data_IF_669115162847
#
_entry.id   IF_669115162847
#
_cell.length_a   1.000
_cell.length_b   1.000
_cell.length_c   1.000
_cell.angle_alpha   90.00
_cell.angle_beta   90.00
_cell.angle_gamma   90.00
#
_symmetry.space_group_name_H-M   'P 1'
#
loop_
_entity.id
_entity.type
_entity.pdbx_description
1 polymer ?
#
# COMPACT_ATOMS: atom_id res chain seq x y z
N UNK A 1 21.04 -7.71 -0.02
CA UNK A 1 19.84 -8.71 0.14
C UNK A 1 20.07 -9.74 -1.16
N UNK A 2 20.04 -10.55 -1.74
CA UNK A 2 19.57 -11.32 -3.08
C UNK A 2 18.45 -11.06 -3.72
N UNK A 3 18.29 -11.01 -4.88
CA UNK A 3 17.56 -10.84 -5.24
C UNK A 3 15.91 -11.02 -5.12
N UNK A 4 16.35 -12.38 -4.82
CA UNK A 4 14.51 -13.23 -4.43
C UNK A 4 14.48 -12.72 -2.81
N UNK A 5 15.32 -12.67 -2.46
CA UNK A 5 14.75 -12.21 -0.99
C UNK A 5 14.22 -10.79 -0.95
N UNK A 6 14.64 -9.77 -1.66
CA UNK A 6 14.49 -8.44 -2.01
C UNK A 6 12.85 -8.44 -2.66
N UNK A 7 12.73 -9.42 -3.67
CA UNK A 7 11.36 -9.29 -4.53
C UNK A 7 10.34 -9.66 -3.48
N UNK A 8 10.51 -11.00 -2.81
CA UNK A 8 10.12 -11.14 -1.54
C UNK A 8 9.21 -9.85 -0.70
N UNK A 9 10.31 -9.08 -0.55
CA UNK A 9 9.85 -8.66 0.36
C UNK A 9 9.33 -7.37 0.31
N UNK A 10 9.32 -6.64 -1.19
CA UNK A 10 8.76 -5.82 -2.00
C UNK A 10 7.40 -6.44 -1.96
N UNK A 11 6.75 -7.49 -2.27
CA UNK A 11 5.41 -8.27 -2.57
C UNK A 11 4.84 -8.17 -1.48
N UNK A 12 5.22 -8.66 -0.01
CA UNK A 12 4.70 -8.54 1.07
C UNK A 12 5.08 -7.14 1.74
N UNK A 13 5.51 -6.60 1.26
CA UNK A 13 5.40 -4.99 1.73
C UNK A 13 3.89 -4.11 1.09
N UNK A 14 4.07 -4.20 -0.34
CA UNK A 14 3.34 -3.73 -1.00
C UNK A 14 1.59 -4.46 -1.23
N UNK A 15 1.62 -5.87 -0.72
CA UNK A 15 0.17 -6.37 0.02
C UNK A 15 -0.40 -5.94 1.27
N UNK A 16 0.66 -5.47 2.38
CA UNK A 16 0.26 -5.28 3.36
C UNK A 16 -0.26 -4.12 3.16
N UNK A 17 0.32 -2.63 2.17
CA UNK A 17 -0.03 -0.78 1.53
C UNK A 17 -0.78 -1.61 1.35
N UNK A 18 -1.86 -2.63 0.56
CA UNK A 18 -2.85 -2.54 -0.08
C UNK A 18 -4.16 -2.78 0.93
N UNK A 19 -3.64 -3.71 1.63
CA UNK A 19 -4.58 -4.01 3.00
C UNK A 19 -4.65 -2.76 3.59
N UNK A 20 -3.89 -2.06 4.54
CA UNK A 20 -3.98 -0.70 4.93
C UNK A 20 -4.99 0.35 4.11
N UNK A 21 -4.02 0.51 2.78
CA UNK A 21 -5.16 1.50 2.14
C UNK A 21 -6.82 1.05 2.16
N UNK A 22 -7.11 0.13 2.12
CA UNK A 22 -8.41 -0.03 1.64
C UNK A 22 -9.12 -0.09 3.15
N UNK A 23 -8.45 -0.10 4.78
CA UNK A 23 -8.91 -0.02 5.61
C UNK A 23 -9.16 1.64 5.82
N UNK A 24 -8.61 2.23 5.38
CA UNK A 24 -8.10 3.82 5.26
C UNK A 24 -9.53 3.92 4.33
N UNK A 25 -10.12 3.16 3.39
CA UNK A 25 -11.15 3.39 2.46
C UNK A 25 -12.29 3.03 3.73
N UNK A 26 -12.34 2.65 4.69
CA UNK A 26 -14.08 2.48 5.10
C UNK A 26 -14.08 3.04 5.85
N UNK A 27 -15.67 3.01 6.23
CA UNK A 27 -16.56 4.16 7.65
C UNK A 27 -15.62 3.19 8.75
N UNK A 28 -15.05 2.78 9.38
CA UNK A 28 -14.55 2.64 10.70
C UNK A 28 -14.17 4.08 11.25
N UNK A 29 -14.54 4.92 12.32
CA UNK A 29 -14.92 5.88 13.26
C UNK A 29 -12.98 6.54 13.16
N UNK A 30 -12.21 5.74 13.33
CA UNK A 30 -10.84 5.88 13.18
C UNK A 30 -9.99 6.53 11.76
N UNK A 31 -10.63 5.54 10.38
CA UNK A 31 -10.44 5.60 9.40
C UNK A 31 -11.30 7.46 9.21
N UNK A 32 -12.08 7.38 9.75
CA UNK A 32 -12.98 8.65 9.27
C UNK A 32 -11.86 10.05 9.83
N UNK A 33 -11.43 9.73 11.35
CA UNK A 33 -10.81 11.02 11.89
C UNK A 33 -9.30 10.98 11.24
N UNK A 34 -8.79 9.85 10.89
CA UNK A 34 -7.30 9.93 10.58
C UNK A 34 -7.68 10.69 8.94
N UNK A 35 -9.01 10.69 8.28
CA UNK A 35 -9.34 11.39 6.54
C UNK A 35 -8.91 13.01 7.24
N UNK A 36 -9.97 13.16 8.14
CA UNK A 36 -10.00 14.60 8.69
C UNK A 36 -9.12 15.40 9.00
N UNK A 37 -8.31 14.30 9.98
CA UNK A 37 -6.90 15.41 10.57
C UNK A 37 -5.76 14.95 9.95
N UNK A 38 -5.47 13.89 9.07
CA UNK A 38 -4.43 14.30 8.54
C UNK A 38 -4.96 14.24 6.64
N UNK A 39 -6.00 14.62 6.47
CA UNK A 39 -6.04 14.72 4.66
C UNK A 39 -5.23 13.20 4.19
N UNK A 40 -5.49 12.51 4.43
CA UNK A 40 -5.17 11.51 4.10
C UNK A 40 -5.58 10.30 2.49
N UNK A 41 -4.73 10.55 1.86
CA UNK A 41 -5.02 10.04 0.72
C UNK A 41 -4.66 8.13 0.28
N UNK A 42 -5.87 7.68 0.29
CA UNK A 42 -5.23 6.21 0.20
C UNK A 42 -4.95 5.92 -0.91
N UNK A 43 -5.26 6.54 -2.25
CA UNK A 43 -5.32 6.37 -3.50
C UNK A 43 -4.15 6.27 -4.25
N UNK A 44 -3.27 7.29 -3.61
CA UNK A 44 -1.64 7.22 -3.68
C UNK A 44 -0.90 6.17 -3.01
N UNK A 45 -1.05 5.77 -2.10
CA UNK A 45 -0.60 4.84 -1.66
C UNK A 45 -0.58 3.08 -2.37
N UNK A 46 -2.16 3.37 -2.65
CA UNK A 46 -2.42 2.09 -3.97
C UNK A 46 -1.68 2.49 -5.32
N UNK A 47 -1.30 3.42 -5.75
CA UNK A 47 -0.71 3.96 -6.89
C UNK A 47 0.58 3.33 -6.84
N UNK A 48 1.27 3.43 -5.68
CA UNK A 48 2.53 3.53 -5.53
C UNK A 48 2.95 1.81 -5.24
N UNK A 49 1.66 0.96 -4.47
CA UNK A 49 1.93 -0.52 -4.29
C UNK A 49 1.44 -0.80 -5.72
N UNK A 50 0.96 -0.67 -6.28
CA UNK A 50 0.04 -1.71 -7.70
C UNK A 50 2.26 -1.31 -8.38
N UNK A 51 2.56 -0.06 -8.92
CA UNK A 51 3.50 0.26 -9.53
C UNK A 51 4.59 -0.72 -9.05
N UNK A 52 5.22 -0.72 -7.59
CA UNK A 52 6.05 -1.74 -7.32
C UNK A 52 5.76 -3.03 -7.46
N UNK A 53 4.25 -3.70 -7.63
CA UNK A 53 4.42 -4.62 -8.21
C UNK A 53 4.67 -4.98 -9.41
N UNK A 54 4.24 -4.34 -10.09
CA UNK A 54 4.12 -4.07 -11.79
C UNK A 54 5.73 -3.93 -12.24
N UNK A 55 6.72 -3.53 -11.34
CA UNK A 55 7.48 -3.52 -11.67
C UNK A 55 8.30 -4.76 -11.52
N UNK A 56 8.27 -6.23 -10.50
CA UNK A 56 8.79 -6.96 -10.45
C UNK A 56 8.09 -8.14 -11.55
N UNK A 57 7.15 -7.57 -12.73
CA UNK A 57 6.87 -8.55 -13.57
C UNK A 57 7.49 -8.24 -15.03
N UNK A 58 8.47 -6.58 -14.93
CA UNK A 58 9.09 -6.39 -15.82
C UNK A 58 10.54 -6.63 -16.01
N UNK A 59 10.82 -6.77 -14.83
CA UNK A 59 12.22 -7.48 -14.50
C UNK A 59 12.29 -8.73 -15.27
#
# INVERSE_FOLDING_TARGET
VDAPTRDRWVVETAQRTLERAKGLNSDNPDAVRAKEHYNTDASVYTQMAQAALESLKTE
#
